data_IF_710581919617
#
_entry.id   IF_710581919617
#
_cell.length_a   1.000
_cell.length_b   1.000
_cell.length_c   1.000
_cell.angle_alpha   90.00
_cell.angle_beta   90.00
_cell.angle_gamma   90.00
#
_symmetry.space_group_name_H-M   'P 1'
#
loop_
_entity.id
_entity.type
_entity.pdbx_description
1 polymer ?
#
# COMPACT_ATOMS: atom_id res chain seq x y z
N UNK A 1 42.19 -26.38 -1.94
CA UNK A 1 42.46 -25.56 -2.23
C UNK A 1 41.64 -25.95 -3.59
N UNK A 2 40.54 -25.10 -3.88
CA UNK A 2 39.69 -25.09 -5.43
C UNK A 2 38.97 -23.59 -4.94
N UNK A 3 39.38 -22.59 -5.02
CA UNK A 3 38.07 -21.50 -4.88
C UNK A 3 37.45 -21.37 -6.07
N UNK A 4 36.17 -21.67 -5.74
CA UNK A 4 34.81 -21.02 -7.27
C UNK A 4 34.60 -19.97 -6.87
N UNK A 5 35.44 -18.78 -7.98
CA UNK A 5 35.63 -18.08 -8.17
C UNK A 5 33.66 -17.24 -8.15
N UNK A 6 33.21 -16.85 -7.49
CA UNK A 6 31.83 -16.31 -7.94
C UNK A 6 32.00 -15.19 -9.09
N UNK A 7 31.86 -15.85 -10.18
CA UNK A 7 31.58 -14.54 -10.84
C UNK A 7 30.31 -13.86 -10.55
N UNK A 8 30.25 -12.39 -9.79
CA UNK A 8 29.46 -11.48 -10.43
C UNK A 8 29.44 -11.11 -11.62
N UNK A 9 28.44 -11.48 -12.31
CA UNK A 9 27.92 -11.14 -13.80
C UNK A 9 26.68 -10.38 -13.30
N UNK A 10 27.14 -9.15 -13.05
CA UNK A 10 26.19 -8.09 -13.32
C UNK A 10 25.32 -7.52 -14.77
N UNK A 11 24.84 -8.75 -14.99
CA UNK A 11 24.27 -8.69 -16.53
C UNK A 11 22.95 -8.06 -16.09
N UNK A 12 22.20 -6.89 -16.44
CA UNK A 12 20.97 -6.26 -16.03
C UNK A 12 20.35 -6.82 -17.20
N UNK A 13 20.01 -7.73 -17.38
CA UNK A 13 19.24 -8.59 -18.21
C UNK A 13 17.72 -8.46 -17.78
N UNK A 14 16.35 -7.68 -18.76
CA UNK A 14 14.89 -7.94 -18.68
C UNK A 14 14.72 -6.45 -17.57
N UNK A 15 15.09 -5.60 -17.54
CA UNK A 15 14.93 -4.01 -16.53
C UNK A 15 14.14 -3.45 -17.62
N UNK A 16 13.60 -3.28 -19.31
CA UNK A 16 13.14 -2.38 -19.81
C UNK A 16 11.48 -2.59 -19.68
N UNK A 17 11.03 -3.84 -19.50
CA UNK A 17 9.70 -4.10 -19.30
C UNK A 17 8.94 -4.07 -17.91
N UNK A 18 9.88 -4.02 -17.06
CA UNK A 18 9.38 -3.72 -15.66
C UNK A 18 9.23 -2.44 -15.01
N UNK A 19 10.17 -1.21 -15.80
CA UNK A 19 10.09 0.15 -15.47
C UNK A 19 8.74 0.48 -16.16
N UNK A 20 8.21 0.26 -17.24
CA UNK A 20 6.82 0.66 -17.58
C UNK A 20 5.74 -0.07 -16.66
N UNK A 21 5.76 -1.27 -16.41
CA UNK A 21 4.65 -2.02 -15.70
C UNK A 21 4.47 -1.07 -14.20
N UNK A 22 5.79 -0.92 -13.27
CA UNK A 22 6.19 0.04 -12.78
C UNK A 22 5.59 1.69 -12.54
N UNK A 23 5.41 2.40 -13.30
CA UNK A 23 5.29 3.30 -14.15
C UNK A 23 3.36 3.11 -13.94
N UNK A 24 2.51 2.14 -15.02
CA UNK A 24 1.68 1.93 -14.96
C UNK A 24 0.80 1.21 -13.75
N UNK A 25 1.64 0.55 -12.81
CA UNK A 25 0.67 0.11 -11.86
C UNK A 25 0.62 1.66 -10.47
N UNK A 26 2.00 2.57 -10.64
CA UNK A 26 1.68 3.62 -9.83
C UNK A 26 0.47 4.59 -10.35
N UNK A 27 0.55 4.42 -11.62
CA UNK A 27 -0.94 5.38 -11.99
C UNK A 27 -2.15 4.87 -11.93
N UNK A 28 -2.29 3.31 -11.79
CA UNK A 28 -3.17 2.77 -11.77
C UNK A 28 -3.89 2.25 -10.66
N UNK A 29 -2.78 3.08 -9.40
CA UNK A 29 -2.85 2.93 -8.12
C UNK A 29 -3.33 4.62 -7.42
N UNK A 30 -2.78 5.55 -8.05
CA UNK A 30 -3.33 6.89 -7.90
C UNK A 30 -4.69 6.98 -8.69
N UNK A 31 -5.23 6.52 -9.61
CA UNK A 31 -6.56 6.32 -10.43
C UNK A 31 -7.62 5.25 -9.52
N UNK A 32 -7.43 4.34 -8.91
CA UNK A 32 -8.21 3.81 -7.47
C UNK A 32 -8.33 4.51 -6.37
N UNK A 33 -7.46 5.47 -6.41
CA UNK A 33 -7.46 6.03 -4.63
C UNK A 33 -8.34 7.27 -5.24
N UNK A 34 -8.24 8.14 -6.34
CA UNK A 34 -9.07 9.13 -6.59
C UNK A 34 -10.37 8.96 -7.01
N UNK A 35 -10.40 7.36 -7.72
CA UNK A 35 -11.98 6.93 -7.68
C UNK A 35 -12.80 6.46 -6.43
N UNK A 36 -12.05 5.40 -5.29
CA UNK A 36 -12.23 5.52 -4.15
C UNK A 36 -12.62 6.31 -3.16
N UNK A 37 -12.02 7.98 -3.72
CA UNK A 37 -12.22 8.91 -2.78
C UNK A 37 -13.67 9.35 -3.00
N UNK A 38 -14.02 9.35 -4.23
CA UNK A 38 -15.23 9.80 -4.99
C UNK A 38 -16.25 8.74 -4.47
N UNK A 39 -16.28 7.43 -4.21
CA UNK A 39 -17.52 6.38 -4.46
C UNK A 39 -17.66 6.22 -2.98
N UNK A 40 -16.63 6.68 -1.97
CA UNK A 40 -17.06 6.74 -0.74
C UNK A 40 -18.00 6.75 0.45
N UNK A 41 -19.05 8.12 -0.27
CA UNK A 41 -19.80 8.61 0.29
C UNK A 41 -21.40 7.97 0.06
N UNK A 42 -21.30 6.63 -0.52
CA UNK A 42 -22.13 6.16 -0.83
C UNK A 42 -22.27 4.11 -0.34
N UNK A 43 -20.96 4.43 0.18
CA UNK A 43 -21.01 2.63 0.61
C UNK A 43 -20.35 2.30 2.05
N UNK A 44 -20.45 2.09 2.67
CA UNK A 44 -19.36 1.37 3.98
C UNK A 44 -18.22 1.44 3.67
N UNK A 45 -17.29 1.57 4.56
CA UNK A 45 -16.24 1.38 3.65
C UNK A 45 -15.43 0.23 4.17
N UNK A 46 -15.88 -1.22 5.45
CA UNK A 46 -16.20 -2.08 5.58
C UNK A 46 -16.07 -3.00 4.32
N UNK A 47 -17.75 -2.74 3.81
CA UNK A 47 -18.19 -3.46 2.59
C UNK A 47 -17.45 -2.96 1.16
N UNK A 48 -16.75 -1.66 0.82
CA UNK A 48 -15.82 -1.24 0.17
C UNK A 48 -14.45 -2.00 -0.25
N UNK A 49 -14.04 -2.09 0.91
CA UNK A 49 -12.61 -3.28 1.26
C UNK A 49 -12.56 -4.40 0.64
N UNK A 50 -13.72 -5.01 1.61
CA UNK A 50 -14.53 -6.08 1.51
C UNK A 50 -14.40 -6.99 -0.42
N UNK A 51 -15.19 -5.60 -1.30
CA UNK A 51 -15.16 -6.24 -2.39
C UNK A 51 -14.19 -6.07 -3.39
N UNK A 52 -13.16 -5.17 -3.09
CA UNK A 52 -12.03 -4.66 -3.71
C UNK A 52 -11.02 -6.08 -3.23
N UNK A 53 -10.87 -6.47 -2.01
CA UNK A 53 -10.00 -7.76 -1.73
C UNK A 53 -10.37 -8.97 -2.68
N UNK A 54 -12.01 -9.65 -2.89
CA UNK A 54 -12.31 -10.06 -3.50
C UNK A 54 -12.20 -10.17 -5.23
N UNK A 55 -12.22 -8.69 -5.63
CA UNK A 55 -11.83 -8.38 -6.87
C UNK A 55 -10.04 -8.63 -7.16
N UNK A 56 -9.21 -8.42 -5.68
CA UNK A 56 -7.74 -8.39 -6.01
C UNK A 56 -7.62 -9.89 -6.01
N UNK A 57 -8.53 -10.89 -5.34
CA UNK A 57 -7.93 -12.31 -4.86
C UNK A 57 -8.43 -13.15 -6.39
N UNK A 58 -10.03 -12.20 -6.96
CA UNK A 58 -10.12 -12.80 -8.57
C UNK A 58 -9.45 -12.52 -9.52
N UNK A 59 -8.84 -11.52 -9.58
CA UNK A 59 -7.91 -10.99 -10.52
C UNK A 59 -6.30 -11.92 -10.25
N UNK A 60 -6.12 -12.07 -9.29
CA UNK A 60 -5.01 -12.94 -9.20
C UNK A 60 -5.07 -14.06 -9.31
N UNK A 61 -6.08 -14.88 -8.95
CA UNK A 61 -6.49 -15.94 -9.32
C UNK A 61 -6.33 -15.90 -11.04
N UNK A 62 -7.39 -15.43 -11.77
CA UNK A 62 -7.48 -15.61 -13.23
C UNK A 62 -5.95 -15.42 -13.91
N UNK A 63 -4.93 -14.30 -13.48
CA UNK A 63 -3.80 -14.16 -14.06
C UNK A 63 -2.64 -15.69 -13.72
N UNK A 64 -3.10 -16.04 -12.63
CA UNK A 64 -2.44 -17.34 -12.54
C UNK A 64 -2.64 -18.55 -13.48
N UNK A 65 -4.45 -18.44 -13.60
CA UNK A 65 -4.85 -19.23 -14.90
C UNK A 65 -4.14 -18.99 -16.17
N UNK A 66 -4.13 -17.74 -16.47
CA UNK A 66 -3.95 -17.25 -17.79
C UNK A 66 -2.20 -17.18 -18.11
N UNK A 67 -1.38 -17.32 -16.83
CA UNK A 67 -0.05 -16.92 -17.30
C UNK A 67 1.01 -17.86 -16.82
N UNK A 68 0.50 -19.00 -16.00
CA UNK A 68 1.01 -20.05 -15.72
C UNK A 68 0.67 -21.53 -16.28
N UNK A 69 1.96 -22.05 -16.91
CA UNK A 69 1.55 -23.26 -17.84
C UNK A 69 0.65 -24.25 -17.01
N UNK A 70 0.97 -24.53 -15.65
CA UNK A 70 -0.24 -25.44 -14.95
C UNK A 70 -1.71 -24.97 -14.14
N UNK A 71 -2.51 -25.53 -14.32
CA UNK A 71 -3.58 -24.18 -12.97
C UNK A 71 -3.24 -24.86 -12.30
N UNK A 72 -4.02 -24.04 -11.11
CA UNK A 72 -3.83 -23.72 -10.15
C UNK A 72 -4.69 -25.17 -9.96
N UNK A 73 -4.00 -25.71 -8.71
CA UNK A 73 -4.86 -27.35 -8.65
C UNK A 73 -5.81 -26.87 -6.76
N UNK A 74 -6.85 -27.75 -7.03
CA UNK A 74 -7.69 -27.56 -5.82
C UNK A 74 -7.27 -28.32 -4.75
N UNK A 75 -6.12 -27.61 -4.46
CA UNK A 75 -5.25 -28.72 -3.35
C UNK A 75 -4.67 -27.82 -2.34
N UNK A 76 -4.17 -28.11 -1.19
CA UNK A 76 -3.63 -27.71 -0.09
C UNK A 76 -1.95 -27.80 -0.24
N UNK A 77 -1.63 -28.16 -1.44
CA UNK A 77 0.03 -27.67 -2.06
C UNK A 77 0.24 -26.67 -1.73
N UNK A 78 1.45 -26.61 -0.61
CA UNK A 78 1.79 -25.14 -0.46
C UNK A 78 2.72 -23.91 -1.29
N UNK A 79 2.68 -24.59 -2.52
CA UNK A 79 3.09 -24.48 -4.12
C UNK A 79 2.26 -23.99 -4.88
N UNK A 80 1.48 -25.21 -5.06
CA UNK A 80 0.74 -24.95 -6.23
C UNK A 80 -0.84 -25.47 -5.60
N UNK A 81 -1.47 -25.39 -4.57
CA UNK A 81 -2.48 -25.22 -4.10
C UNK A 81 -3.31 -24.09 -3.85
N UNK A 82 -4.33 -23.78 -4.04
CA UNK A 82 -5.51 -22.76 -3.87
C UNK A 82 -5.34 -22.26 -2.13
N UNK A 83 -5.42 -23.48 -1.81
CA UNK A 83 -5.65 -23.87 -0.34
C UNK A 83 -4.24 -23.63 0.66
N UNK A 84 -3.00 -23.87 -0.26
CA UNK A 84 -1.59 -23.73 0.10
C UNK A 84 -1.09 -23.28 1.28
N UNK A 85 -1.85 -21.69 1.44
CA UNK A 85 -1.57 -20.73 3.16
C UNK A 85 -2.53 -21.38 4.16
N UNK A 86 -3.17 -22.30 3.95
CA UNK A 86 -3.87 -23.83 5.09
C UNK A 86 -2.91 -24.86 5.72
N UNK A 87 -1.60 -24.94 4.94
CA UNK A 87 -1.04 -26.15 5.22
C UNK A 87 -0.07 -25.49 6.59
N UNK A 88 -1.00 -26.74 7.56
CA UNK A 88 -0.70 -26.50 8.92
C UNK A 88 0.44 -27.55 9.20
N UNK A 89 0.82 -28.33 8.10
CA UNK A 89 2.43 -28.56 8.42
C UNK A 89 4.05 -28.01 8.64
N UNK A 90 3.57 -26.10 7.73
CA UNK A 90 4.57 -25.55 8.28
C UNK A 90 4.40 -24.63 9.40
N UNK A 91 5.15 -25.07 10.58
CA UNK A 91 4.41 -24.19 12.19
C UNK A 91 4.71 -22.72 11.91
N UNK A 92 3.69 -22.11 12.10
CA UNK A 92 3.17 -20.70 12.16
C UNK A 92 2.63 -19.93 10.83
N UNK A 93 3.23 -20.72 9.34
CA UNK A 93 2.74 -20.40 8.45
C UNK A 93 1.07 -19.66 8.39
N UNK A 94 0.55 -20.50 8.74
CA UNK A 94 -1.24 -20.24 9.10
C UNK A 94 -1.39 -18.83 10.02
N UNK A 95 -1.17 -18.92 10.58
CA UNK A 95 -0.59 -17.73 11.90
C UNK A 95 -0.27 -16.43 11.19
N UNK A 96 0.87 -16.66 10.81
CA UNK A 96 1.96 -15.49 10.02
C UNK A 96 1.17 -14.77 9.02
N UNK A 97 -0.16 -15.62 8.05
CA UNK A 97 -0.45 -15.08 6.77
C UNK A 97 -1.76 -14.68 7.65
N UNK A 98 -2.64 -15.04 8.40
CA UNK A 98 -3.49 -14.58 8.90
C UNK A 98 -3.16 -12.98 9.64
N UNK A 99 -2.34 -13.10 10.72
CA UNK A 99 -1.82 -11.77 11.29
C UNK A 99 -1.55 -10.89 9.87
N UNK A 100 -0.54 -11.31 8.72
CA UNK A 100 -0.72 -10.37 7.84
C UNK A 100 -1.66 -10.05 7.28
N UNK A 101 -2.85 -10.65 6.53
CA UNK A 101 -3.81 -10.37 6.10
C UNK A 101 -4.87 -9.70 6.90
N UNK A 102 -5.02 -10.02 8.47
CA UNK A 102 -6.32 -9.55 9.09
C UNK A 102 -5.82 -8.21 9.50
N UNK A 103 -4.47 -8.33 10.36
CA UNK A 103 -3.71 -7.24 11.02
C UNK A 103 -3.41 -6.22 10.42
N UNK A 104 -2.38 -6.42 9.56
CA UNK A 104 -1.37 -5.60 8.49
C UNK A 104 -2.48 -4.90 7.56
N UNK A 105 -2.94 -6.23 6.37
CA UNK A 105 -3.44 -5.68 5.08
C UNK A 105 -5.32 -4.53 5.40
N UNK A 106 -6.16 -5.71 6.43
CA UNK A 106 -7.20 -5.18 6.85
C UNK A 106 -7.46 -3.92 7.64
N UNK A 107 -6.61 -3.54 8.87
CA UNK A 107 -6.35 -2.41 9.79
C UNK A 107 -5.89 -1.43 8.50
N UNK A 108 -4.65 -1.76 7.72
CA UNK A 108 -4.12 -0.55 6.96
C UNK A 108 -5.32 0.09 6.11
N UNK A 109 -5.71 -0.23 5.49
CA UNK A 109 -6.80 -0.40 4.55
C UNK A 109 -8.01 0.21 5.30
N UNK A 110 -8.80 0.11 6.16
CA UNK A 110 -9.82 0.90 7.12
C UNK A 110 -9.31 1.91 7.83
N UNK A 111 -8.00 1.70 8.02
CA UNK A 111 -7.32 2.99 8.82
C UNK A 111 -7.13 4.17 7.57
N UNK A 112 -6.80 3.65 6.17
CA UNK A 112 -6.33 4.55 4.69
C UNK A 112 -8.10 5.45 4.79
N UNK A 113 -8.81 4.46 4.60
CA UNK A 113 -10.66 4.61 4.24
C UNK A 113 -10.83 5.55 4.87
N UNK A 114 -10.74 5.27 6.47
CA UNK A 114 -11.29 6.42 7.39
C UNK A 114 -10.41 7.89 7.76
N UNK A 115 -9.08 7.48 7.71
CA UNK A 115 -8.24 8.90 7.63
C UNK A 115 -9.04 10.06 5.96
N UNK A 116 -8.76 9.46 4.84
CA UNK A 116 -10.07 10.17 4.18
C UNK A 116 -10.77 10.78 4.30
N UNK A 117 -11.55 10.50 5.51
CA UNK A 117 -12.44 11.52 5.82
C UNK A 117 -12.25 12.37 6.49
N UNK A 118 -11.06 12.69 6.64
CA UNK A 118 -10.56 14.19 7.61
C UNK A 118 -9.44 14.96 6.60
N UNK A 119 -9.13 13.95 5.79
CA UNK A 119 -7.81 15.02 4.80
C UNK A 119 -7.86 14.18 3.66
N UNK A 120 -7.48 15.48 2.49
CA UNK A 120 -7.86 15.09 0.90
C UNK A 120 -6.70 13.96 0.78
N UNK A 121 -6.67 13.33 -0.21
CA UNK A 121 -6.11 12.11 -0.83
C UNK A 121 -4.64 12.43 -1.25
N UNK A 122 -4.22 13.66 -1.11
CA UNK A 122 -2.98 14.62 -1.41
C UNK A 122 -1.97 14.41 0.12
N UNK A 123 -2.40 14.76 0.80
CA UNK A 123 -1.78 14.42 2.42
C UNK A 123 -1.97 13.08 2.48
N UNK A 124 -2.96 11.97 2.18
CA UNK A 124 -2.77 10.68 2.59
C UNK A 124 -1.52 9.90 1.82
N UNK A 125 -1.01 10.27 0.17
CA UNK A 125 -0.32 10.28 -0.37
C UNK A 125 1.28 10.74 0.02
N UNK A 126 1.11 11.97 0.83
CA UNK A 126 1.82 12.24 0.90
C UNK A 126 2.88 11.56 2.54
N UNK A 127 1.96 10.88 3.37
CA UNK A 127 2.01 9.95 4.58
C UNK A 127 2.64 9.27 4.15
N UNK A 128 2.20 8.20 2.67
CA UNK A 128 2.63 6.60 2.44
C UNK A 128 4.03 6.81 2.02
N UNK A 129 4.66 8.08 1.66
CA UNK A 129 6.05 8.29 1.62
C UNK A 129 7.14 8.20 2.75
N UNK A 130 6.48 7.91 4.12
CA UNK A 130 6.77 7.68 5.05
C UNK A 130 6.68 6.13 5.46
N UNK A 131 6.08 5.53 4.88
CA UNK A 131 5.73 4.32 4.76
C UNK A 131 7.25 3.33 4.60
N UNK A 132 7.90 3.33 3.72
CA UNK A 132 10.02 2.98 3.60
C UNK A 132 10.47 3.07 4.66
N UNK A 133 10.25 4.71 5.29
CA UNK A 133 10.71 4.97 6.41
C UNK A 133 10.49 4.34 8.00
N UNK A 134 9.48 4.13 8.16
CA UNK A 134 8.74 2.99 9.09
C UNK A 134 9.33 2.12 8.91
N UNK A 135 9.33 1.31 7.99
CA UNK A 135 9.98 -0.03 7.24
C UNK A 135 11.27 -0.24 7.67
N UNK A 136 12.13 0.44 7.14
CA UNK A 136 13.59 0.75 7.70
C UNK A 136 13.82 0.91 9.21
N UNK A 137 12.97 1.49 10.08
CA UNK A 137 12.96 1.91 11.31
C UNK A 137 13.16 0.71 12.02
N UNK A 138 11.88 0.01 11.51
CA UNK A 138 11.20 -1.25 12.40
C UNK A 138 12.47 -2.75 11.89
N UNK A 139 13.07 -2.77 10.70
CA UNK A 139 14.32 -3.49 9.81
C UNK A 139 15.06 -3.38 11.40
N UNK A 140 15.84 -1.93 11.51
CA UNK A 140 17.11 -1.52 12.39
C UNK A 140 16.46 -1.92 13.79
N UNK A 141 15.55 -1.66 14.00
CA UNK A 141 15.18 -2.38 15.32
C UNK A 141 15.04 -4.05 15.62
N UNK A 142 14.68 -4.49 14.67
CA UNK A 142 15.24 -5.74 14.87
C UNK A 142 16.31 -6.82 14.53
N UNK A 143 17.20 -5.64 14.54
CA UNK A 143 18.68 -5.99 13.88
C UNK A 143 18.98 -6.35 12.38
N UNK A 144 17.85 -6.98 11.77
CA UNK A 144 18.05 -7.20 10.41
C UNK A 144 18.38 -6.76 9.43
N UNK A 145 18.93 -5.14 9.49
CA UNK A 145 19.54 -4.43 8.59
C UNK A 145 20.96 -3.78 8.57
N UNK A 146 21.60 -3.69 7.60
CA UNK A 146 22.38 -3.07 7.26
C UNK A 146 22.53 -1.15 7.36
N UNK A 147 23.31 -0.62 7.43
CA UNK A 147 23.52 1.10 8.35
C UNK A 147 22.85 1.46 6.62
N UNK A 148 22.09 2.29 6.26
CA UNK A 148 21.70 2.65 4.93
C UNK A 148 22.60 3.37 4.24
N UNK A 149 22.98 3.58 3.51
CA UNK A 149 24.04 3.92 2.47
C UNK A 149 23.59 5.77 2.51
N UNK A 150 24.75 6.68 2.26
CA UNK A 150 24.44 8.21 2.04
C UNK A 150 23.26 8.45 1.15
N UNK A 151 23.50 7.77 -0.28
CA UNK A 151 22.24 7.64 -1.08
C UNK A 151 20.57 8.20 -0.36
N UNK A 152 20.42 6.76 0.32
CA UNK A 152 19.17 6.85 1.00
C UNK A 152 19.10 7.92 2.44
N UNK A 153 20.00 8.25 2.79
CA UNK A 153 19.99 9.56 3.64
C UNK A 153 19.39 10.67 3.26
N UNK A 154 19.78 10.80 2.05
CA UNK A 154 19.18 12.15 1.17
C UNK A 154 18.39 12.10 0.66
N UNK A 155 17.72 10.70 0.32
CA UNK A 155 16.37 10.43 -0.12
C UNK A 155 15.70 10.65 1.37
N UNK A 156 15.71 9.82 2.20
CA UNK A 156 14.75 9.80 3.47
C UNK A 156 14.69 11.70 4.36
N UNK A 157 15.62 12.59 3.76
CA UNK A 157 15.41 13.79 4.27
C UNK A 157 14.71 14.55 3.48
N UNK A 158 15.01 14.49 1.94
CA UNK A 158 14.32 14.70 0.67
C UNK A 158 12.71 14.40 1.15
N UNK A 159 12.25 13.42 1.49
CA UNK A 159 10.92 12.90 1.52
C UNK A 159 10.44 13.54 2.97
N UNK A 160 11.13 13.63 4.52
CA UNK A 160 11.04 14.57 5.20
C UNK A 160 10.34 16.03 5.11
N UNK A 161 11.51 16.70 4.07
CA UNK A 161 11.31 18.16 4.03
C UNK A 161 9.81 18.23 3.03
N UNK A 162 9.94 17.57 1.58
CA UNK A 162 8.58 17.80 1.25
C UNK A 162 7.25 17.41 1.65
N UNK A 163 7.22 16.38 2.55
CA UNK A 163 6.09 15.79 3.50
C UNK A 163 5.66 16.42 4.75
N UNK A 164 6.73 17.83 5.06
CA UNK A 164 6.36 18.72 6.03
C UNK A 164 5.97 19.81 5.34
N UNK A 165 6.23 20.12 4.06
CA UNK A 165 5.84 21.49 3.21
C UNK A 165 4.44 21.21 2.79
N UNK A 166 4.05 20.10 2.34
CA UNK A 166 2.45 19.36 2.02
C UNK A 166 1.50 19.39 3.30
N UNK A 167 1.72 19.00 4.46
CA UNK A 167 1.10 19.34 5.94
C UNK A 167 1.06 20.95 6.30
N UNK A 168 2.24 21.58 5.91
CA UNK A 168 1.61 22.76 5.96
C UNK A 168 1.01 23.52 4.65
N UNK A 169 1.13 23.35 3.98
CA UNK A 169 -0.36 23.66 2.98
C UNK A 169 -1.42 22.98 3.37
N UNK A 170 -1.74 21.65 3.62
CA UNK A 170 -2.48 21.10 4.14
C UNK A 170 -3.50 22.02 5.16
N UNK A 171 -2.74 22.22 6.36
CA UNK A 171 -2.87 23.34 7.29
C UNK A 171 -4.04 24.65 6.56
N UNK A 172 -3.36 25.12 5.58
CA UNK A 172 -4.38 26.64 5.20
C UNK A 172 -5.42 26.22 4.84
N UNK A 173 -5.56 25.06 4.01
CA UNK A 173 -6.30 24.51 3.17
C UNK A 173 -7.94 24.12 3.66
N UNK A 174 -7.60 23.10 4.91
CA UNK A 174 -8.68 22.58 6.38
C UNK A 174 -9.50 23.68 6.58
N UNK A 175 -8.59 25.10 7.73
CA UNK A 175 -9.06 26.57 8.08
C UNK A 175 -10.24 26.85 7.03
N UNK A 176 -10.19 26.60 5.44
CA UNK A 176 -10.63 27.46 5.04
C UNK A 176 -12.45 26.85 4.54
N UNK A 177 -12.26 25.01 4.91
CA UNK A 177 -13.41 24.53 4.56
C UNK A 177 -14.39 24.88 5.99
N UNK A 178 -13.33 25.09 6.96
CA UNK A 178 -14.02 25.27 8.35
C UNK A 178 -14.70 26.73 8.31
N UNK A 179 -14.04 27.35 8.03
CA UNK A 179 -14.88 28.59 7.88
C UNK A 179 -16.21 29.16 6.58
N UNK A 180 -15.85 27.82 5.79
CA UNK A 180 -16.96 28.18 4.92
C UNK A 180 -18.18 27.75 5.10
N UNK A 181 -17.84 26.71 5.81
CA UNK A 181 -18.95 25.80 6.41
C UNK A 181 -19.75 26.48 7.77
N UNK A 182 -18.87 26.90 8.47
CA UNK A 182 -19.89 27.59 9.34
C UNK A 182 -20.33 28.73 8.71
N UNK A 183 -19.89 29.62 8.00
CA UNK A 183 -20.51 30.47 7.67
C UNK A 183 -21.78 30.51 6.65
N UNK A 184 -21.86 28.70 6.08
CA UNK A 184 -23.06 28.59 5.33
C UNK A 184 -24.27 28.16 6.34
N UNK A 185 -23.51 27.40 7.69
CA UNK A 185 -24.63 27.34 8.65
C UNK A 185 -25.36 28.45 9.33
N UNK A 186 -24.40 29.13 9.63
CA UNK A 186 -24.70 30.79 10.34
C UNK A 186 -26.09 31.71 8.92
N UNK A 187 -25.30 31.08 7.88
CA UNK A 187 -26.42 32.36 7.05
C UNK A 187 -27.63 31.38 7.15
N UNK A 188 -27.60 30.12 7.03
CA UNK A 188 -28.63 29.05 6.79
C UNK A 188 -29.65 29.46 8.25
N UNK A 189 -29.02 29.65 9.34
CA UNK A 189 -29.72 29.66 10.52
C UNK A 189 -30.49 31.31 10.88
N UNK A 190 -30.03 32.59 10.20
CA UNK A 190 -29.81 33.16 10.12
C UNK A 190 -31.42 33.84 9.45
N UNK A 191 -31.66 33.31 8.49
CA UNK A 191 -32.85 33.25 7.46
C UNK A 191 -34.26 32.00 7.70
N UNK A 192 -34.11 32.08 9.07
CA UNK A 192 -35.30 31.43 9.84
C UNK A 192 -36.03 32.43 10.76
#
# INVERSE_FOLDING_TARGET
PTSASVSTDTTPTVLLPADELAFFTGLGSCLFWQTAEQLRPTMDPTLFLALVQIQFMALALAFACLFDDTPPELSRDPVRGIFGWSVLEIPGRLSSQLWLAAVVDYSGGVGFLLVMKYVPALVVAATMLFSPLFAWAEAMAIGQEYIPGDWTIIGALTVLVGSGLIARQAQTHSLTVDISTESNVVAATANI
#
